data_IF_449929651204
#
_entry.id   IF_449929651204
#
_cell.length_a   1.000
_cell.length_b   1.000
_cell.length_c   1.000
_cell.angle_alpha   90.00
_cell.angle_beta   90.00
_cell.angle_gamma   90.00
#
_symmetry.space_group_name_H-M   'P 1'
#
loop_
_entity.id
_entity.type
_entity.pdbx_description
1 polymer ?
#
# COMPACT_ATOMS: atom_id res chain seq x y z
N UNK A 1 14.19 -52.12 31.35
CA UNK A 1 14.82 -50.54 32.34
C UNK A 1 15.17 -49.56 31.03
N UNK A 2 14.49 -48.50 31.47
CA UNK A 2 14.63 -47.19 32.36
C UNK A 2 16.35 -47.34 31.74
N UNK A 3 16.46 -45.69 30.58
CA UNK A 3 15.99 -44.29 31.33
C UNK A 3 16.36 -43.84 30.28
N UNK A 4 15.30 -43.03 29.67
CA UNK A 4 15.82 -41.18 29.35
C UNK A 4 16.92 -40.81 29.23
N UNK A 5 17.63 -39.91 28.43
CA UNK A 5 17.93 -38.62 28.44
C UNK A 5 17.30 -37.47 27.43
N UNK A 6 16.68 -37.11 27.91
CA UNK A 6 15.41 -35.39 27.73
C UNK A 6 17.13 -34.80 27.10
N UNK A 7 17.39 -34.19 26.38
CA UNK A 7 17.65 -32.89 25.72
C UNK A 7 16.97 -31.52 25.49
N UNK A 8 16.48 -30.92 26.02
CA UNK A 8 15.67 -29.59 26.11
C UNK A 8 16.73 -28.14 25.93
N UNK A 9 15.69 -27.42 25.18
CA UNK A 9 16.07 -26.01 24.86
C UNK A 9 17.05 -25.56 23.83
N UNK A 10 16.71 -24.30 23.65
CA UNK A 10 15.72 -23.50 23.46
C UNK A 10 15.12 -23.13 21.83
N UNK A 11 13.46 -22.75 22.63
CA UNK A 11 12.75 -21.30 21.56
C UNK A 11 13.55 -20.57 22.18
N UNK A 12 13.45 -19.33 20.78
CA UNK A 12 14.03 -18.25 20.64
C UNK A 12 12.83 -17.39 19.46
N UNK A 13 12.29 -17.88 19.46
CA UNK A 13 10.94 -16.86 19.13
C UNK A 13 11.16 -15.48 19.38
N UNK A 14 12.03 -15.05 18.84
CA UNK A 14 12.19 -13.37 18.75
C UNK A 14 11.39 -12.72 18.05
N UNK A 15 10.09 -12.91 18.73
CA UNK A 15 8.96 -12.23 18.59
C UNK A 15 9.41 -10.53 18.74
N UNK A 16 9.56 -10.33 17.41
CA UNK A 16 9.80 -8.61 17.27
C UNK A 16 8.52 -8.09 17.54
N UNK A 17 8.00 -7.96 18.91
CA UNK A 17 7.20 -6.52 18.60
C UNK A 17 8.20 -5.17 18.38
N UNK A 18 7.67 -4.95 17.55
CA UNK A 18 8.12 -3.74 17.25
C UNK A 18 6.96 -2.90 17.75
N UNK A 19 7.50 -2.05 18.83
CA UNK A 19 7.42 -0.88 19.35
C UNK A 19 5.83 0.03 19.11
N UNK A 20 4.75 -0.06 19.25
CA UNK A 20 3.67 0.82 18.90
C UNK A 20 4.10 2.01 19.21
N UNK A 21 4.60 2.73 18.60
CA UNK A 21 4.88 4.34 18.99
C UNK A 21 3.41 4.92 18.24
N UNK A 22 2.78 5.52 18.60
CA UNK A 22 1.64 6.59 18.43
C UNK A 22 2.70 7.74 18.34
N UNK A 23 3.38 7.62 17.07
CA UNK A 23 4.11 8.77 16.55
C UNK A 23 2.86 9.46 15.55
N UNK A 24 1.83 10.05 16.55
CA UNK A 24 1.23 11.34 15.52
C UNK A 24 2.11 11.90 14.71
N UNK A 25 2.03 11.21 13.32
CA UNK A 25 2.65 11.76 12.49
C UNK A 25 2.62 13.06 12.06
N UNK A 26 3.88 14.01 12.05
CA UNK A 26 3.37 15.37 12.16
C UNK A 26 2.77 15.96 10.30
N UNK A 27 3.08 14.94 9.60
CA UNK A 27 2.85 14.65 8.00
C UNK A 27 1.92 13.74 7.81
N UNK A 28 1.83 13.83 6.60
CA UNK A 28 0.55 13.11 5.96
C UNK A 28 1.42 11.93 4.88
N UNK A 29 1.33 11.11 5.06
CA UNK A 29 2.23 9.94 4.42
C UNK A 29 1.02 8.65 3.65
N UNK A 30 1.34 8.64 2.83
CA UNK A 30 0.97 7.55 1.92
C UNK A 30 1.85 6.34 1.21
N UNK A 31 1.35 5.27 1.60
CA UNK A 31 2.40 3.93 0.81
C UNK A 31 1.68 3.49 -0.19
N UNK A 32 1.99 2.51 -1.02
CA UNK A 32 0.65 1.77 -1.72
C UNK A 32 1.42 0.11 -1.34
N UNK A 33 -0.02 -0.65 -1.20
CA UNK A 33 -0.06 -1.80 -1.00
C UNK A 33 -0.54 -2.52 -2.29
N UNK A 34 -0.19 -3.57 -3.13
CA UNK A 34 -0.28 -4.64 -4.55
C UNK A 34 -1.09 -5.39 -3.08
N UNK A 35 -2.26 -5.95 -3.29
CA UNK A 35 -3.10 -7.02 -2.67
C UNK A 35 -3.54 -8.28 -4.14
N UNK A 36 -3.17 -7.89 -5.47
CA UNK A 36 -2.97 -8.71 -6.41
C UNK A 36 -2.15 -9.73 -6.39
N UNK A 37 -2.74 -10.45 -7.56
CA UNK A 37 -1.57 -11.29 -8.15
C UNK A 37 -0.40 -10.97 -9.02
N UNK A 38 -0.72 -9.31 -9.39
CA UNK A 38 0.35 -9.12 -10.73
C UNK A 38 1.47 -8.57 -10.20
N UNK A 39 3.00 -8.43 -11.26
CA UNK A 39 3.05 -7.36 -10.84
C UNK A 39 3.02 -5.72 -11.34
N UNK A 40 3.08 -4.54 -10.52
CA UNK A 40 3.15 -3.32 -10.85
C UNK A 40 3.70 -2.68 -10.65
N UNK A 41 4.29 -2.00 -12.13
CA UNK A 41 4.94 -1.10 -12.64
C UNK A 41 4.97 -0.49 -13.00
N UNK A 42 6.00 0.99 -13.42
CA UNK A 42 5.80 2.11 -13.90
C UNK A 42 5.00 3.45 -13.09
N UNK A 43 4.53 2.96 -11.88
CA UNK A 43 3.73 3.29 -10.66
C UNK A 43 3.68 5.09 -10.93
N UNK A 44 2.34 5.45 -10.96
CA UNK A 44 2.42 6.99 -10.62
C UNK A 44 1.03 7.14 -10.21
N UNK A 45 0.92 7.60 -9.24
CA UNK A 45 -0.12 8.39 -8.40
C UNK A 45 -0.40 9.56 -7.69
N UNK A 46 -1.45 10.64 -8.21
CA UNK A 46 -1.77 12.04 -7.99
C UNK A 46 -2.94 11.98 -6.79
N UNK A 47 -2.50 12.50 -5.89
CA UNK A 47 -3.46 12.83 -4.44
C UNK A 47 -4.08 14.33 -4.62
N UNK A 48 -4.32 15.19 -5.67
CA UNK A 48 -4.98 16.16 -6.10
C UNK A 48 -3.66 17.61 -6.27
N UNK A 49 -1.84 17.06 -5.76
CA UNK A 49 -0.78 17.94 -5.99
C UNK A 49 0.04 17.96 -6.59
N UNK A 50 -0.32 16.75 -7.70
CA UNK A 50 0.22 16.57 -8.68
C UNK A 50 0.85 15.07 -8.89
N UNK A 51 1.35 14.68 -9.83
CA UNK A 51 2.13 13.15 -10.25
C UNK A 51 3.08 12.90 -9.02
N UNK A 52 2.70 11.70 -8.50
CA UNK A 52 4.18 11.37 -7.76
C UNK A 52 4.76 9.71 -8.40
N UNK A 53 5.64 9.67 -8.39
CA UNK A 53 6.29 7.99 -8.74
C UNK A 53 6.47 7.12 -7.52
N UNK A 54 6.38 5.85 -7.72
CA UNK A 54 6.57 4.82 -6.77
C UNK A 54 7.22 3.41 -7.67
N UNK A 55 7.88 3.00 -7.01
CA UNK A 55 8.72 1.62 -7.25
C UNK A 55 7.64 1.00 -7.80
N UNK A 56 8.25 -0.05 -8.01
CA UNK A 56 7.73 -1.44 -8.63
C UNK A 56 7.06 -2.26 -7.41
N UNK A 57 6.12 -2.91 -7.42
CA UNK A 57 5.49 -3.55 -6.73
C UNK A 57 5.00 -4.52 -6.70
N UNK A 58 6.00 -5.96 -6.08
CA UNK A 58 5.42 -7.24 -6.32
C UNK A 58 4.05 -7.27 -6.03
N UNK A 59 3.60 -8.86 -5.83
CA UNK A 59 1.96 -9.49 -5.68
C UNK A 59 2.43 -9.38 -3.71
N UNK A 60 0.97 -9.13 -3.32
CA UNK A 60 1.65 -9.12 -1.82
C UNK A 60 2.48 -8.19 -1.26
N UNK A 61 2.84 -6.84 -1.65
CA UNK A 61 3.87 -6.41 -1.37
C UNK A 61 3.47 -4.90 -1.11
N UNK A 62 4.43 -4.28 -0.63
CA UNK A 62 4.56 -2.64 -0.37
C UNK A 62 5.54 -1.81 -0.17
N UNK A 63 5.31 -0.33 -0.24
CA UNK A 63 5.91 0.78 -0.44
C UNK A 63 6.46 1.13 0.66
N UNK A 64 7.79 2.07 0.52
CA UNK A 64 8.04 2.94 1.59
C UNK A 64 6.69 3.92 1.50
N UNK A 65 6.74 4.55 2.37
CA UNK A 65 6.11 5.70 2.42
C UNK A 65 6.66 7.03 1.94
N UNK A 66 5.36 8.06 1.00
CA UNK A 66 6.38 9.28 0.47
C UNK A 66 4.81 10.02 1.40
N UNK A 67 6.08 11.54 1.78
CA UNK A 67 5.21 12.43 2.32
C UNK A 67 4.13 13.65 1.01
N UNK A 68 2.84 13.72 1.34
CA UNK A 68 2.23 14.70 0.68
C UNK A 68 1.28 15.75 1.49
N UNK A 69 1.14 16.79 0.89
CA UNK A 69 0.77 17.88 1.12
C UNK A 69 -0.82 18.01 1.30
N UNK A 70 -1.11 17.30 0.46
CA UNK A 70 -2.77 16.98 0.49
C UNK A 70 -3.40 15.75 -0.04
N UNK A 71 -4.33 14.78 0.69
CA UNK A 71 -4.60 13.46 -0.22
C UNK A 71 -6.29 13.25 0.23
N UNK A 72 -6.67 12.23 -0.58
CA UNK A 72 -8.13 12.10 -0.10
C UNK A 72 -8.49 10.89 -0.01
N UNK A 73 -9.15 10.01 0.22
CA UNK A 73 -10.36 8.27 0.22
C UNK A 73 -9.65 8.09 -1.19
N UNK A 74 -9.38 8.18 -2.23
CA UNK A 74 -8.99 7.89 -3.84
C UNK A 74 -8.42 8.76 -4.27
N UNK A 75 -7.27 8.45 -4.91
CA UNK A 75 -6.84 9.00 -6.26
C UNK A 75 -6.48 8.28 -7.27
N UNK A 76 -6.11 9.73 -8.51
CA UNK A 76 -5.52 8.93 -9.82
C UNK A 76 -4.36 8.04 -9.07
N UNK A 77 -4.73 7.06 -10.18
CA UNK A 77 -3.51 5.68 -10.30
C UNK A 77 -3.32 5.64 -11.64
N UNK A 78 -2.16 5.47 -12.09
CA UNK A 78 -1.86 4.64 -13.67
C UNK A 78 -0.36 3.97 -12.72
N UNK A 79 -0.62 2.94 -13.88
CA UNK A 79 0.49 1.51 -13.50
C UNK A 79 0.82 0.43 -14.66
N UNK A 80 1.18 -0.22 -14.67
CA UNK A 80 1.54 -1.08 -16.11
C UNK A 80 1.61 -2.62 -15.25
N UNK A 81 0.97 -3.50 -15.78
CA UNK A 81 0.62 -4.78 -15.41
C UNK A 81 1.32 -5.74 -17.08
N UNK A 82 2.10 -6.72 -16.86
CA UNK A 82 2.58 -6.84 -18.10
C UNK A 82 2.91 -6.36 -19.63
N UNK A 83 3.29 -5.48 -18.69
CA UNK A 83 3.73 -3.88 -20.31
C UNK A 83 2.36 -3.41 -20.56
N UNK A 84 0.91 -3.65 -20.52
CA UNK A 84 -0.06 -2.99 -20.77
C UNK A 84 -0.39 -1.94 -19.24
N UNK A 85 -1.00 -0.59 -19.78
CA UNK A 85 -1.08 0.55 -18.90
C UNK A 85 -2.51 0.50 -18.50
N UNK A 86 -2.99 0.39 -17.26
CA UNK A 86 -4.06 0.79 -16.45
C UNK A 86 -4.29 2.01 -15.79
N UNK A 87 -5.09 2.45 -15.50
CA UNK A 87 -5.77 3.86 -15.03
C UNK A 87 -6.77 3.77 -14.26
N UNK A 88 -7.05 4.13 -12.91
CA UNK A 88 -8.22 4.65 -12.05
C UNK A 88 -8.09 5.87 -11.54
N UNK A 89 -9.38 6.21 -12.31
CA UNK A 89 -9.62 8.13 -12.30
C UNK A 89 -10.73 8.50 -11.56
N UNK A 90 -10.69 9.13 -10.42
CA UNK A 90 -12.31 9.93 -10.02
C UNK A 90 -12.31 11.14 -10.92
N UNK A 91 -13.71 10.74 -10.95
CA UNK A 91 -13.81 12.30 -11.67
C UNK A 91 -13.27 13.81 -10.94
N UNK A 92 -13.82 13.71 -10.15
CA UNK A 92 -13.38 15.25 -9.19
C UNK A 92 -12.98 14.53 -7.67
N UNK A 93 -12.84 15.85 -7.45
CA UNK A 93 -12.51 15.71 -5.29
C UNK A 93 -14.02 16.83 -4.65
N UNK A 94 -14.68 17.08 -5.54
CA UNK A 94 -15.64 17.99 -5.29
C UNK A 94 -16.28 17.54 -3.79
N UNK A 95 -16.26 18.42 -2.51
CA UNK A 95 -17.07 17.87 -1.35
C UNK A 95 -16.34 16.59 -0.84
N UNK A 96 -15.33 16.64 -1.02
CA UNK A 96 -14.35 15.59 -0.43
C UNK A 96 -13.54 16.38 0.77
N UNK A 97 -13.04 15.51 1.84
CA UNK A 97 -12.50 16.04 2.65
C UNK A 97 -11.21 15.54 2.96
N UNK A 98 -10.16 16.53 2.80
CA UNK A 98 -8.48 16.37 3.28
C UNK A 98 -8.43 15.19 4.24
N UNK A 99 -7.49 14.14 4.03
CA UNK A 99 -7.06 13.21 5.30
C UNK A 99 -6.24 14.06 6.08
N UNK A 100 -6.28 13.77 7.24
CA UNK A 100 -5.68 14.03 8.23
C UNK A 100 -4.23 13.88 8.52
N UNK A 101 -3.10 14.42 8.90
CA UNK A 101 -1.64 14.28 9.18
C UNK A 101 -1.80 12.75 9.60
N UNK A 102 -1.19 12.16 9.09
CA UNK A 102 -1.06 10.27 9.62
C UNK A 102 -0.28 9.15 8.78
N UNK A 103 -0.27 8.02 9.14
CA UNK A 103 0.39 7.42 7.97
C UNK A 103 -1.09 6.72 7.55
N UNK A 104 -0.90 5.82 5.83
CA UNK A 104 -1.99 5.76 5.08
C UNK A 104 -2.27 4.94 3.95
N UNK A 105 -2.36 3.73 3.67
CA UNK A 105 -2.03 2.78 3.15
C UNK A 105 -2.98 2.70 1.66
N UNK A 106 -2.77 3.27 0.76
CA UNK A 106 -3.47 2.79 -0.94
C UNK A 106 -3.48 1.76 -1.34
N UNK A 107 -4.46 0.31 -0.88
CA UNK A 107 -4.42 -0.46 -1.12
C UNK A 107 -5.23 -0.84 -2.59
N UNK A 108 -4.45 -1.11 -3.55
CA UNK A 108 -4.36 -1.60 -4.55
C UNK A 108 -4.37 -2.73 -5.09
N UNK A 109 -5.93 -3.35 -6.00
CA UNK A 109 -6.09 -4.75 -6.33
C UNK A 109 -6.32 -4.49 -7.49
N UNK A 110 -6.05 -5.78 -8.09
CA UNK A 110 -6.23 -5.62 -10.07
C UNK A 110 -6.60 -6.93 -9.90
N UNK A 111 -8.45 -6.49 -10.79
CA UNK A 111 -8.99 -7.85 -11.35
C UNK A 111 -8.23 -8.48 -12.28
N UNK A 112 -9.05 -9.83 -13.26
CA UNK A 112 -8.65 -10.15 -14.38
C UNK A 112 -9.43 -9.56 -15.55
N UNK A 113 -10.26 -8.56 -15.83
CA UNK A 113 -10.28 -7.67 -16.73
C UNK A 113 -9.28 -7.04 -17.43
N UNK A 114 -9.12 -6.93 -18.71
CA UNK A 114 -8.20 -6.30 -19.75
C UNK A 114 -8.73 -5.04 -20.00
N UNK A 115 -9.93 -4.31 -19.59
CA UNK A 115 -10.09 -2.75 -20.08
C UNK A 115 -9.26 -1.89 -18.68
N UNK A 116 -8.79 -0.68 -19.55
CA UNK A 116 -7.51 -0.32 -18.84
C UNK A 116 -8.31 0.63 -18.08
N UNK A 117 -9.74 1.22 -17.42
CA UNK A 117 -10.45 1.70 -16.23
C UNK A 117 -11.21 0.61 -15.31
N UNK A 118 -11.42 -0.69 -15.90
CA UNK A 118 -12.16 -1.60 -15.09
C UNK A 118 -11.29 -2.78 -14.08
N UNK A 119 -9.97 -2.90 -14.30
CA UNK A 119 -9.01 -3.52 -14.21
C UNK A 119 -8.42 -3.11 -12.53
N UNK A 120 -8.23 -1.82 -12.33
CA UNK A 120 -7.96 -1.17 -10.76
C UNK A 120 -8.52 -0.66 -9.70
N UNK A 121 -8.61 -1.03 -8.75
CA UNK A 121 -9.82 -0.58 -7.61
C UNK A 121 -8.57 -0.26 -6.26
N UNK A 122 -8.88 0.87 -5.36
CA UNK A 122 -8.25 1.33 -4.59
C UNK A 122 -9.09 1.40 -2.96
N UNK A 123 -8.42 1.10 -2.09
CA UNK A 123 -8.99 1.20 -0.85
C UNK A 123 -8.02 1.92 -0.06
N UNK A 124 -8.31 2.90 1.06
CA UNK A 124 -7.85 3.80 2.06
C UNK A 124 -7.36 2.58 2.92
N UNK A 125 -6.58 2.45 3.54
CA UNK A 125 -6.46 2.14 4.40
C UNK A 125 -5.63 2.95 6.01
N UNK A 126 -6.24 3.05 7.03
CA UNK A 126 -5.75 4.52 7.77
C UNK A 126 -4.93 3.21 9.12
N UNK A 127 -3.63 3.61 9.40
CA UNK A 127 -2.66 2.93 10.09
C UNK A 127 -2.68 3.38 11.62
#
# INVERSE_FOLDING_TARGET
MKKILTLIISISMLISCSNNDDNITSELNIRLSNVSQYDFQNIVVNTSTGNTAFENISPQEMTSYKTFKTAYRYAYVKLEIDGETYTLQPSDYVGETPLKKGNYTYQIDANDSQEQYEKLTLTLIKE
#
